data_IF_162212729386
#
_entry.id   IF_162212729386
#
_cell.length_a   1.000
_cell.length_b   1.000
_cell.length_c   1.000
_cell.angle_alpha   90.00
_cell.angle_beta   90.00
_cell.angle_gamma   90.00
#
_symmetry.space_group_name_H-M   'P 1'
#
loop_
_entity.id
_entity.type
_entity.pdbx_description
1 polymer ?
#
# COMPACT_ATOMS: atom_id res chain seq x y z
N UNK A 1 -13.15 -1.16 -7.54
CA UNK A 1 -14.32 -0.14 -7.04
C UNK A 1 -13.95 0.64 -5.22
N UNK A 2 -14.36 1.72 -5.50
CA UNK A 2 -14.19 2.31 -4.08
C UNK A 2 -15.31 1.67 -3.22
N UNK A 3 -15.52 2.21 -1.89
CA UNK A 3 -16.34 2.04 -0.82
C UNK A 3 -18.04 2.82 -1.46
N UNK A 4 -18.36 3.75 -2.70
CA UNK A 4 -18.95 3.74 -3.30
C UNK A 4 -19.69 3.28 -4.59
N UNK A 5 -19.07 2.36 -4.83
CA UNK A 5 -19.05 1.31 -6.21
C UNK A 5 -18.16 2.08 -7.17
N UNK A 6 -17.63 2.83 -7.15
CA UNK A 6 -16.70 3.86 -8.71
C UNK A 6 -15.61 2.93 -8.74
N UNK A 7 -15.03 3.26 -10.21
CA UNK A 7 -13.94 2.69 -10.17
C UNK A 7 -12.75 3.68 -9.67
N UNK A 8 -11.71 2.76 -9.34
CA UNK A 8 -10.65 3.29 -8.58
C UNK A 8 -9.95 4.54 -9.96
N UNK A 9 -9.98 5.58 -9.79
CA UNK A 9 -8.66 6.56 -10.93
C UNK A 9 -7.30 6.89 -10.10
N UNK A 10 -6.30 6.83 -11.18
CA UNK A 10 -5.22 6.94 -11.42
C UNK A 10 -5.00 8.37 -11.18
N UNK A 11 -3.63 8.45 -10.20
CA UNK A 11 -3.60 9.73 -9.27
C UNK A 11 -4.52 10.28 -8.08
N UNK A 12 -5.53 9.75 -7.68
CA UNK A 12 -6.72 9.84 -6.77
C UNK A 12 -5.88 9.33 -5.28
N UNK A 13 -6.00 10.45 -4.61
CA UNK A 13 -5.97 9.60 -2.92
C UNK A 13 -7.29 8.43 -2.94
N UNK A 14 -6.59 7.36 -2.23
CA UNK A 14 -8.17 6.48 -1.32
C UNK A 14 -7.01 6.13 0.01
N UNK A 15 -8.15 5.88 0.87
CA UNK A 15 -7.58 5.46 2.19
C UNK A 15 -7.65 4.17 1.87
N UNK A 16 -6.89 3.08 2.96
CA UNK A 16 -6.94 1.84 2.45
C UNK A 16 -7.51 0.87 3.58
N UNK A 17 -8.51 0.80 4.04
CA UNK A 17 -9.06 0.40 4.89
C UNK A 17 -9.29 -0.90 6.00
N UNK A 18 -8.90 -1.21 5.92
CA UNK A 18 -8.66 -2.63 7.00
C UNK A 18 -10.12 -3.25 6.59
N UNK A 19 -10.63 -4.80 6.85
CA UNK A 19 -11.68 -5.64 6.60
C UNK A 19 -12.20 -5.78 8.04
N UNK A 20 -11.44 -5.17 8.97
CA UNK A 20 -11.24 -5.31 10.29
C UNK A 20 -11.21 -3.91 11.26
N UNK A 21 -11.74 -3.96 11.80
CA UNK A 21 -11.76 -2.14 12.26
C UNK A 21 -10.94 -1.59 13.64
N UNK A 22 -10.03 -2.65 13.99
CA UNK A 22 -8.97 -2.46 14.98
C UNK A 22 -7.98 -3.03 14.09
N UNK A 23 -8.10 -2.79 12.89
CA UNK A 23 -6.64 -3.51 11.82
C UNK A 23 -5.69 -1.72 11.53
N UNK A 24 -6.33 -1.21 11.67
CA UNK A 24 -6.16 0.32 11.52
C UNK A 24 -5.68 0.82 10.15
N UNK A 25 -5.42 1.59 9.37
CA UNK A 25 -5.34 2.15 8.31
C UNK A 25 -3.46 2.10 8.16
N UNK A 26 -3.34 2.25 6.79
CA UNK A 26 -1.69 2.08 6.18
C UNK A 26 -0.89 3.63 6.52
N UNK A 27 -0.18 4.12 6.73
CA UNK A 27 0.81 5.14 6.97
C UNK A 27 2.14 5.00 6.74
N UNK A 28 3.44 5.65 7.07
CA UNK A 28 4.76 5.67 7.07
C UNK A 28 5.07 5.78 8.39
N UNK A 29 5.99 4.71 8.40
CA UNK A 29 6.92 4.69 9.96
C UNK A 29 8.25 4.38 10.04
N UNK A 30 9.23 4.22 11.01
CA UNK A 30 10.22 4.14 11.07
C UNK A 30 10.33 2.35 11.89
N UNK A 31 11.28 1.84 10.93
CA UNK A 31 11.71 1.05 11.54
C UNK A 31 12.75 0.24 11.84
N UNK A 32 13.29 -0.80 12.35
CA UNK A 32 14.88 -1.91 11.87
C UNK A 32 15.94 -0.46 12.87
N UNK A 33 15.32 0.54 13.29
CA UNK A 33 16.26 1.25 14.02
C UNK A 33 16.88 2.63 13.42
N UNK A 34 15.97 2.24 12.07
CA UNK A 34 16.80 3.22 10.64
C UNK A 34 15.67 4.65 10.40
N UNK A 35 16.06 5.63 10.03
CA UNK A 35 15.69 6.68 10.02
C UNK A 35 14.66 6.90 8.69
N UNK A 36 15.39 6.68 7.85
CA UNK A 36 15.28 6.44 6.28
C UNK A 36 15.55 5.24 5.34
N UNK A 37 15.18 4.77 4.86
CA UNK A 37 13.53 4.99 4.09
C UNK A 37 12.28 4.99 4.97
N UNK A 38 11.77 5.20 4.87
CA UNK A 38 9.96 4.92 6.01
C UNK A 38 9.87 3.85 5.57
N UNK A 39 9.11 2.36 6.02
CA UNK A 39 8.30 1.63 5.68
C UNK A 39 6.57 1.76 6.10
N UNK A 40 6.04 0.83 5.01
CA UNK A 40 4.95 1.43 5.38
C UNK A 40 4.07 0.14 6.80
N UNK A 41 3.46 0.78 7.29
CA UNK A 41 3.30 0.35 8.43
C UNK A 41 1.98 0.33 8.87
N UNK A 42 1.28 -0.19 9.52
CA UNK A 42 -0.37 0.14 10.21
C UNK A 42 -0.25 0.52 11.73
N UNK A 43 -1.11 1.45 11.78
CA UNK A 43 -1.40 2.17 12.95
C UNK A 43 -3.09 1.79 13.42
N UNK A 44 -3.30 1.04 14.59
CA UNK A 44 -4.82 1.33 14.69
C UNK A 44 -5.41 2.29 15.63
N UNK A 45 -4.35 3.43 16.05
CA UNK A 45 -5.05 4.17 16.06
C UNK A 45 -5.50 5.45 15.17
N UNK A 46 -5.38 4.85 14.17
CA UNK A 46 -5.50 5.79 12.73
C UNK A 46 -5.80 5.60 11.22
N UNK A 47 -6.32 6.25 11.01
CA UNK A 47 -7.52 5.84 9.78
C UNK A 47 -6.40 5.64 8.42
N UNK A 48 -5.56 5.91 8.74
CA UNK A 48 -4.34 6.37 8.06
C UNK A 48 -3.99 7.19 6.72
N UNK A 49 -2.89 7.10 6.28
CA UNK A 49 -2.32 8.62 4.83
C UNK A 49 -3.14 7.56 3.70
N UNK A 50 -3.80 8.29 2.73
CA UNK A 50 -4.38 7.70 1.68
C UNK A 50 -2.67 7.25 0.55
N UNK A 51 -3.34 5.98 -0.07
CA UNK A 51 -2.02 5.89 -1.50
C UNK A 51 -2.94 6.49 -2.30
N UNK A 52 -2.12 6.81 -3.61
CA UNK A 52 -2.63 6.94 -4.57
C UNK A 52 -1.86 5.86 -5.56
N UNK A 53 -2.43 5.44 -7.07
CA UNK A 53 -2.06 4.30 -7.95
C UNK A 53 -1.39 5.40 -9.56
N UNK A 54 -0.55 4.93 -9.93
CA UNK A 54 -0.61 5.09 -11.17
C UNK A 54 -0.43 4.04 -12.32
N UNK A 55 -1.25 3.71 -13.21
CA UNK A 55 -1.74 3.49 -13.97
C UNK A 55 -1.11 3.52 -15.50
N UNK A 56 -0.29 3.64 -15.80
CA UNK A 56 0.20 4.87 -17.09
C UNK A 56 -0.62 4.03 -18.59
N UNK A 57 -1.22 4.52 -19.11
CA UNK A 57 -1.88 5.02 -20.08
C UNK A 57 -3.33 4.51 -19.89
N UNK A 58 -4.00 4.56 -18.77
CA UNK A 58 -5.40 3.79 -18.26
C UNK A 58 -5.57 5.04 -17.30
N UNK A 59 -7.10 5.03 -17.64
CA UNK A 59 -8.42 5.59 -17.08
C UNK A 59 -8.93 5.62 -15.66
N UNK A 60 -8.45 4.12 -15.33
CA UNK A 60 -8.60 3.49 -14.13
C UNK A 60 -7.89 2.84 -13.45
N UNK A 61 -7.75 2.24 -12.64
CA UNK A 61 -6.97 1.28 -11.17
C UNK A 61 -7.39 -0.56 -12.01
N UNK A 62 -6.83 -1.33 -12.90
CA UNK A 62 -7.58 -2.30 -12.82
C UNK A 62 -6.55 -3.60 -11.65
N UNK A 63 -7.46 -4.63 -11.83
CA UNK A 63 -6.65 -5.40 -10.94
C UNK A 63 -5.98 -6.07 -11.85
N UNK A 64 -5.11 -6.69 -10.95
CA UNK A 64 -4.28 -8.00 -11.47
C UNK A 64 -3.28 -7.58 -12.48
N UNK A 65 -2.71 -6.20 -12.73
CA UNK A 65 -1.99 -5.75 -13.69
C UNK A 65 -0.81 -4.97 -12.86
N UNK A 66 0.34 -4.54 -13.39
CA UNK A 66 0.95 -4.32 -12.60
C UNK A 66 1.27 -2.44 -12.56
N UNK A 67 1.07 -2.20 -11.45
CA UNK A 67 0.44 -0.61 -10.60
C UNK A 67 1.79 -0.09 -9.96
N UNK A 68 1.80 0.86 -9.92
CA UNK A 68 3.11 2.00 -9.00
C UNK A 68 2.05 2.45 -7.92
N UNK A 69 2.13 1.87 -6.40
CA UNK A 69 1.44 2.55 -5.44
C UNK A 69 2.39 3.30 -4.80
N UNK A 70 2.33 4.76 -4.25
CA UNK A 70 3.19 5.57 -3.17
C UNK A 70 1.83 6.56 -2.21
N UNK A 71 2.63 6.81 -1.52
CA UNK A 71 1.88 8.23 -0.89
C UNK A 71 2.13 9.53 -1.08
N UNK A 72 0.92 9.98 -1.81
CA UNK A 72 1.09 11.43 -2.02
C UNK A 72 1.49 12.90 -0.80
N UNK A 73 2.43 12.60 -0.33
CA UNK A 73 2.84 13.10 1.11
C UNK A 73 4.68 13.74 1.14
N UNK A 74 5.24 14.78 1.41
CA UNK A 74 6.88 14.41 1.21
C UNK A 74 6.91 14.32 3.14
N UNK A 75 8.19 13.37 3.04
CA UNK A 75 8.75 13.14 4.37
C UNK A 75 10.00 13.15 4.49
N UNK A 76 10.34 13.52 5.84
CA UNK A 76 11.82 14.04 6.38
C UNK A 76 12.88 12.94 5.58
N UNK A 77 12.57 12.34 5.02
CA UNK A 77 13.56 11.25 4.48
C UNK A 77 13.99 12.29 2.93
N UNK A 78 13.19 13.24 2.57
CA UNK A 78 12.86 13.62 1.40
C UNK A 78 13.49 12.73 -0.11
N UNK A 79 12.74 12.12 0.03
CA UNK A 79 12.95 10.52 -0.62
C UNK A 79 11.28 10.22 -1.50
N UNK A 80 11.25 9.86 -2.87
CA UNK A 80 10.39 8.99 -3.11
C UNK A 80 9.33 8.49 -1.82
N UNK A 81 7.83 8.84 -2.37
CA UNK A 81 7.09 7.88 -1.74
C UNK A 81 6.65 6.64 -2.36
N UNK A 82 7.12 6.04 -3.20
CA UNK A 82 6.99 5.24 -4.15
C UNK A 82 7.00 3.49 -3.14
N UNK A 83 6.27 2.91 -3.14
CA UNK A 83 6.43 1.22 -2.89
C UNK A 83 7.45 0.17 -3.17
N UNK A 84 8.09 0.07 -2.98
CA UNK A 84 8.97 -0.87 -2.81
C UNK A 84 9.04 -2.15 -2.43
N UNK A 85 9.60 -3.42 -2.79
CA UNK A 85 9.86 -4.77 -1.59
C UNK A 85 11.28 -4.20 -1.31
N UNK A 86 11.45 -4.28 0.37
CA UNK A 86 13.13 -4.42 0.78
C UNK A 86 13.54 -5.87 1.47
N UNK A 87 14.01 -6.08 1.09
CA UNK A 87 14.76 -7.38 1.50
C UNK A 87 15.33 -7.16 3.12
N UNK A 88 14.94 -7.67 4.21
CA UNK A 88 15.33 -7.26 5.91
C UNK A 88 15.72 -8.89 6.25
N UNK A 89 15.39 -9.66 5.89
CA UNK A 89 16.06 -10.99 6.30
C UNK A 89 15.72 -11.86 5.58
N UNK A 90 16.15 -13.59 6.13
CA UNK A 90 16.20 -14.52 4.76
C UNK A 90 14.51 -15.05 4.72
N UNK A 91 13.95 -14.95 3.83
CA UNK A 91 12.62 -15.55 2.84
C UNK A 91 11.51 -14.25 3.55
N UNK A 92 12.01 -13.03 3.79
CA UNK A 92 10.90 -12.05 4.31
C UNK A 92 11.65 -10.49 3.60
N UNK A 93 10.15 -9.57 3.12
CA UNK A 93 10.80 -8.31 2.37
C UNK A 93 9.56 -7.29 3.39
N UNK A 94 10.20 -6.13 3.81
CA UNK A 94 8.77 -5.28 4.15
C UNK A 94 8.77 -4.39 3.03
N UNK A 95 7.28 -3.69 2.90
CA UNK A 95 7.34 -2.86 1.96
C UNK A 95 7.79 -1.71 2.66
N UNK A 96 8.29 -1.25 1.82
CA UNK A 96 9.48 0.71 2.23
C UNK A 96 9.03 1.22 1.23
N UNK A 97 9.52 2.68 0.97
CA UNK A 97 9.06 3.53 0.12
C UNK A 97 10.79 3.84 -0.52
N UNK A 98 11.42 4.92 -0.98
CA UNK A 98 12.16 5.20 -2.02
C UNK A 98 12.33 4.04 -3.17
N UNK A 99 10.96 4.17 -3.77
CA UNK A 99 11.07 3.06 -4.71
C UNK A 99 10.90 3.92 -6.01
N UNK A 100 11.37 2.99 -7.21
CA UNK A 100 11.79 4.05 -8.45
C UNK A 100 10.54 2.83 -9.29
N UNK A 101 9.48 3.87 -9.97
CA UNK A 101 8.17 3.54 -11.09
C UNK A 101 8.81 2.24 -12.14
N UNK A 102 10.17 2.52 -12.04
CA UNK A 102 10.72 1.51 -13.62
C UNK A 102 11.48 0.53 -12.86
N UNK A 103 11.58 0.59 -11.60
CA UNK A 103 11.83 -0.89 -10.85
C UNK A 103 10.56 -2.19 -10.29
N UNK A 104 11.57 -3.39 -10.71
CA UNK A 104 10.60 -4.32 -10.86
C UNK A 104 10.40 -4.43 -9.10
N UNK A 105 10.69 -3.76 -8.38
CA UNK A 105 10.56 -4.17 -6.84
C UNK A 105 9.43 -3.09 -6.77
N UNK A 106 9.05 -2.72 -7.31
CA UNK A 106 7.68 -1.35 -7.42
C UNK A 106 6.65 -1.66 -7.65
N UNK A 107 6.64 -2.76 -8.37
CA UNK A 107 5.52 -3.10 -9.32
C UNK A 107 4.43 -4.13 -8.26
N UNK A 108 3.09 -3.81 -8.22
CA UNK A 108 2.11 -4.30 -6.81
C UNK A 108 1.34 -4.25 -8.26
N UNK A 109 0.16 -5.62 -7.51
CA UNK A 109 -0.95 -5.74 -8.04
C UNK A 109 -2.15 -5.42 -6.99
N UNK A 110 -3.54 -5.43 -7.17
CA UNK A 110 -4.55 -5.78 -6.21
C UNK A 110 -5.12 -6.97 -7.11
N UNK A 111 -6.00 -7.44 -6.11
CA UNK A 111 -6.49 -8.53 -6.14
C UNK A 111 -7.88 -8.56 -5.46
N UNK A 112 -8.88 -8.89 -6.47
CA UNK A 112 -10.46 -8.71 -6.00
C UNK A 112 -10.80 -10.10 -4.97
N UNK A 113 -11.20 -10.12 -3.70
CA UNK A 113 -11.19 -11.31 -3.22
C UNK A 113 -12.94 -11.98 -3.68
N UNK A 114 -12.74 -12.81 -4.34
CA UNK A 114 -13.70 -13.75 -5.01
C UNK A 114 -14.62 -13.82 -3.97
N UNK A 115 -16.30 -14.51 -4.50
CA UNK A 115 -17.36 -14.25 -3.94
C UNK A 115 -18.59 -13.59 -3.97
N UNK A 116 -19.23 -14.14 -3.04
CA UNK A 116 -20.76 -12.94 -2.71
C UNK A 116 -20.31 -12.54 -1.37
N UNK A 117 -19.73 -11.15 -1.46
CA UNK A 117 -19.59 -10.35 -0.35
C UNK A 117 -20.31 -9.09 -0.49
N UNK A 118 -21.14 -8.51 0.81
CA UNK A 118 -21.47 -7.93 0.92
C UNK A 118 -21.22 -6.53 0.34
N UNK A 119 -19.62 -6.09 0.05
CA UNK A 119 -18.64 -5.40 -0.36
C UNK A 119 -17.28 -5.86 -1.24
N UNK A 120 -17.28 -4.47 -2.07
CA UNK A 120 -16.15 -5.27 -2.92
C UNK A 120 -14.36 -5.27 -2.15
N UNK A 121 -14.08 -6.63 -1.94
CA UNK A 121 -12.63 -6.39 -1.03
C UNK A 121 -11.35 -6.65 -1.92
N UNK A 122 -10.18 -6.19 -1.43
CA UNK A 122 -9.15 -6.50 -2.55
C UNK A 122 -8.39 -6.83 -1.36
N UNK A 123 -7.14 -7.76 -1.78
CA UNK A 123 -5.75 -7.63 -1.31
C UNK A 123 -4.83 -6.51 -2.10
N UNK A 124 -3.30 -6.33 -1.76
CA UNK A 124 -2.33 -6.57 -2.40
C UNK A 124 -1.57 -7.40 -2.42
N UNK A 125 -1.08 -7.48 -3.65
CA UNK A 125 -0.06 -8.62 -3.97
C UNK A 125 1.16 -8.37 -4.86
N UNK A 126 2.31 -8.76 -4.25
CA UNK A 126 3.63 -8.96 -5.20
C UNK A 126 3.93 -10.00 -5.95
N UNK A 127 3.57 -9.24 -7.24
CA UNK A 127 3.33 -10.41 -8.66
C UNK A 127 3.68 -9.51 -9.99
N UNK A 128 4.96 -8.86 -10.32
CA UNK A 128 5.34 -8.07 -11.12
C UNK A 128 4.86 -9.18 -12.35
N UNK A 129 4.57 -8.66 -13.20
CA UNK A 129 4.15 -9.54 -14.86
C UNK A 129 5.58 -9.75 -15.43
N UNK A 130 6.46 -9.88 -14.83
CA UNK A 130 8.12 -10.62 -15.30
C UNK A 130 7.96 -12.26 -15.26
N UNK A 131 8.68 -12.74 -15.98
CA UNK A 131 9.09 -13.74 -16.46
C UNK A 131 9.82 -14.42 -15.18
N UNK A 132 9.94 -15.70 -14.24
CA UNK A 132 10.76 -15.89 -13.08
C UNK A 132 10.35 -15.58 -11.84
N UNK A 133 9.69 -14.78 -11.71
CA UNK A 133 8.88 -13.67 -10.29
C UNK A 133 7.94 -14.72 -9.94
N UNK A 134 8.19 -14.96 -8.29
CA UNK A 134 7.05 -15.77 -7.64
C UNK A 134 5.89 -14.41 -7.26
N UNK A 135 4.95 -14.84 -7.37
CA UNK A 135 3.59 -14.18 -6.76
C UNK A 135 3.53 -14.27 -5.49
N UNK A 136 3.42 -13.84 -4.50
CA UNK A 136 2.99 -13.61 -2.72
C UNK A 136 2.29 -12.58 -2.62
N UNK A 137 1.00 -13.29 -1.87
CA UNK A 137 0.46 -12.01 -1.02
C UNK A 137 1.08 -10.72 -0.40
N UNK A 138 0.99 -9.68 0.05
CA UNK A 138 0.85 -8.73 0.48
C UNK A 138 0.24 -8.64 2.21
N UNK A 139 0.72 -8.76 2.92
CA UNK A 139 0.16 -8.58 4.65
C UNK A 139 0.66 -8.25 5.80
N UNK A 140 0.50 -8.48 6.90
CA UNK A 140 1.04 -7.45 7.94
C UNK A 140 2.37 -8.99 8.49
N UNK A 141 2.95 -8.22 9.25
CA UNK A 141 4.59 -8.92 10.07
C UNK A 141 4.44 -8.10 11.20
N UNK A 142 4.28 -8.40 12.41
CA UNK A 142 4.62 -7.86 13.77
C UNK A 142 6.18 -7.85 13.95
N UNK A 143 6.89 -6.47 13.76
CA UNK A 143 8.06 -6.38 14.29
C UNK A 143 8.46 -6.98 16.22
N UNK A 144 9.67 -6.80 16.16
CA UNK A 144 9.77 -7.05 17.55
C UNK A 144 9.76 -6.04 18.58
N UNK A 145 9.21 -5.06 18.18
CA UNK A 145 8.77 -3.47 18.77
C UNK A 145 7.22 -3.59 18.74
N UNK A 146 6.24 -4.86 18.52
CA UNK A 146 4.65 -4.49 18.34
C UNK A 146 4.88 -3.41 16.87
N UNK A 147 5.47 -3.30 16.19
CA UNK A 147 4.94 -2.46 15.32
C UNK A 147 4.86 -3.42 14.27
N UNK A 148 3.45 -3.20 13.58
CA UNK A 148 2.74 -3.86 12.10
C UNK A 148 3.73 -3.62 10.88
N UNK A 149 4.46 -4.14 10.02
CA UNK A 149 4.75 -3.39 8.89
C UNK A 149 4.05 -4.45 7.89
N UNK A 150 3.69 -3.68 6.79
CA UNK A 150 3.37 -4.45 5.71
C UNK A 150 4.68 -4.76 5.26
N UNK A 151 4.26 -6.29 4.58
CA UNK A 151 5.26 -7.31 4.35
C UNK A 151 4.85 -8.69 3.27
N UNK A 152 6.09 -9.30 2.96
CA UNK A 152 5.93 -10.25 1.76
C UNK A 152 6.74 -11.20 2.86
N UNK A 153 6.00 -12.47 2.50
CA UNK A 153 7.15 -13.53 3.10
C UNK A 153 6.26 -15.26 3.28
N UNK A 154 7.41 -16.00 3.86
CA UNK A 154 6.65 -16.92 4.67
C UNK A 154 5.82 -16.84 5.37
N UNK A 155 4.56 -17.69 5.74
CA UNK A 155 3.68 -17.16 6.49
C UNK A 155 2.91 -15.99 6.88
N UNK A 156 2.94 -14.83 5.70
CA UNK A 156 2.02 -14.01 5.32
C UNK A 156 0.89 -14.08 5.02
N UNK A 157 -0.17 -13.85 5.18
CA UNK A 157 -1.50 -13.96 4.95
C UNK A 157 -1.82 -12.62 4.09
N UNK A 158 -2.46 -12.57 2.98
CA UNK A 158 -3.42 -11.51 2.65
C UNK A 158 -3.83 -10.53 3.99
N UNK A 159 -3.62 -9.08 3.67
CA UNK A 159 -4.33 -7.98 4.47
C UNK A 159 -5.49 -7.31 3.40
N UNK A 160 -6.89 -7.91 4.22
CA UNK A 160 -7.70 -7.50 2.87
C UNK A 160 -8.25 -6.50 3.47
N UNK A 161 -8.29 -5.06 2.45
CA UNK A 161 -8.66 -4.29 2.85
C UNK A 161 -9.85 -3.43 1.52
N UNK A 162 -10.75 -2.37 1.46
CA UNK A 162 -11.32 -1.73 1.17
C UNK A 162 -11.01 -0.29 0.65
N UNK A 163 -10.93 0.38 -0.18
CA UNK A 163 -10.99 1.79 -0.77
C UNK A 163 -11.45 2.73 -0.68
N UNK A 164 -11.37 3.75 0.63
CA UNK A 164 -12.30 5.10 0.56
C UNK A 164 -11.89 6.25 -0.11
N UNK A 165 -12.12 6.18 -1.19
CA UNK A 165 -11.66 7.89 -2.00
C UNK A 165 -11.57 9.03 -1.12
N UNK A 166 -10.59 9.91 -1.13
CA UNK A 166 -10.85 11.08 -0.06
C UNK A 166 -11.53 12.03 -0.71
N UNK A 167 -12.38 12.29 0.29
CA UNK A 167 -13.60 13.62 -0.43
C UNK A 167 -13.09 14.87 -1.37
N UNK A 168 -13.92 15.11 -2.41
CA UNK A 168 -13.63 16.54 -2.47
C UNK A 168 -12.87 17.41 -1.89
N UNK A 169 -13.90 17.86 -1.02
CA UNK A 169 -13.76 19.24 0.16
C UNK A 169 -12.08 18.65 1.38
N UNK A 170 -12.22 17.65 1.36
CA UNK A 170 -11.11 17.27 1.59
C UNK A 170 -9.66 17.57 0.96
N UNK A 171 -9.82 16.95 -0.82
CA UNK A 171 -8.84 17.75 -1.30
C UNK A 171 -8.41 19.31 -1.47
N UNK A 172 -9.27 19.71 -1.58
CA UNK A 172 -8.80 21.41 -1.73
C UNK A 172 -8.56 21.64 -0.52
N UNK A 173 -8.09 20.72 0.58
CA UNK A 173 -7.25 21.47 1.55
C UNK A 173 -6.13 20.82 1.85
N UNK A 174 -6.05 19.78 0.60
CA UNK A 174 -4.79 18.55 0.88
C UNK A 174 -3.52 19.69 0.64
N UNK A 175 -2.75 20.50 1.66
CA UNK A 175 -1.43 20.66 1.42
C UNK A 175 -0.14 19.24 1.31
N UNK A 176 0.13 18.97 0.84
CA UNK A 176 1.59 18.03 0.70
C UNK A 176 1.99 18.18 2.35
N UNK A 177 1.28 17.36 3.80
CA UNK A 177 2.24 17.35 4.75
C UNK A 177 3.30 16.53 4.86
N UNK A 178 4.44 17.49 5.93
CA UNK A 178 5.48 16.42 5.97
C UNK A 178 4.41 15.34 7.12
N UNK A 179 5.38 13.92 7.21
CA UNK A 179 5.03 12.89 7.95
C UNK A 179 6.42 12.92 8.91
N UNK A 180 6.97 12.97 9.80
CA UNK A 180 7.72 12.48 10.84
C UNK A 180 7.94 11.09 10.53
#
# INVERSE_FOLDING_TARGET
VDKQGNPLEPGVGYYVWPLWADEGGLTLGQTRNKTCPLDVIRDPSFIGTPVSFLAPGLDHVPTLTDLIIDFPVVTVCNQPTVWRLLKVGSGFWFVSTNGDPNDITSKFKIERLEGDHAYEIYSFKFCPSVYGVLCAPVGTFEDADGTKVIAVGDNIEPYYVRFQKVSTFGQDKQQPFSIV
#
